data_IF_801777653955
#
_entry.id   IF_801777653955
#
_cell.length_a   1.000
_cell.length_b   1.000
_cell.length_c   1.000
_cell.angle_alpha   90.00
_cell.angle_beta   90.00
_cell.angle_gamma   90.00
#
_symmetry.space_group_name_H-M   'P 1'
#
loop_
_entity.id
_entity.type
_entity.pdbx_description
1 polymer ?
#
# COMPACT_ATOMS: atom_id res chain seq x y z
N UNK A 1 -6.16 -15.62 0.16
CA UNK A 1 -5.02 -14.71 -0.43
C UNK A 1 -4.63 -14.71 -1.71
N UNK A 2 -4.64 -13.52 -2.39
CA UNK A 2 -4.31 -13.01 -3.98
C UNK A 2 -3.94 -14.31 -4.65
N UNK A 3 -4.59 -15.02 -5.89
CA UNK A 3 -3.83 -16.14 -6.23
C UNK A 3 -3.51 -15.66 -7.56
N UNK A 4 -2.84 -16.77 -8.51
CA UNK A 4 -2.33 -16.88 -9.53
C UNK A 4 -3.47 -16.74 -10.71
N UNK A 5 -4.95 -17.24 -10.40
CA UNK A 5 -5.68 -16.34 -11.40
C UNK A 5 -6.45 -15.04 -10.76
N UNK A 6 -6.32 -14.50 -10.05
CA UNK A 6 -6.38 -13.40 -9.66
C UNK A 6 -5.69 -12.60 -10.49
N UNK A 7 -4.35 -12.18 -10.89
CA UNK A 7 -3.30 -11.99 -11.53
C UNK A 7 -3.41 -11.60 -12.74
N UNK A 8 -3.72 -13.23 -13.23
CA UNK A 8 -4.18 -13.09 -14.72
C UNK A 8 -5.23 -12.22 -15.42
N UNK A 9 -6.35 -12.60 -14.39
CA UNK A 9 -7.67 -11.82 -14.76
C UNK A 9 -7.38 -10.48 -15.16
N UNK A 10 -6.76 -9.59 -14.07
CA UNK A 10 -5.90 -8.42 -13.97
C UNK A 10 -5.61 -7.71 -15.56
N UNK A 11 -4.23 -8.48 -15.79
CA UNK A 11 -4.03 -8.69 -17.22
C UNK A 11 -4.36 -8.22 -18.02
N UNK A 12 -5.73 -9.28 -18.38
CA UNK A 12 -6.67 -8.96 -19.83
C UNK A 12 -7.24 -7.49 -20.03
N UNK A 13 -7.71 -6.96 -18.38
CA UNK A 13 -8.38 -5.67 -18.51
C UNK A 13 -7.69 -4.35 -19.58
N UNK A 14 -6.36 -4.70 -19.65
CA UNK A 14 -5.84 -3.63 -20.89
C UNK A 14 -5.86 -3.55 -21.94
N UNK A 15 -6.80 -5.17 -22.32
CA UNK A 15 -7.05 -5.11 -24.18
C UNK A 15 -8.62 -4.63 -24.32
N UNK A 16 -9.48 -4.11 -23.32
CA UNK A 16 -10.93 -4.23 -23.54
C UNK A 16 -11.07 -2.23 -23.33
N UNK A 17 -9.88 -1.89 -23.30
CA UNK A 17 -10.16 -0.31 -23.60
C UNK A 17 -9.68 0.53 -25.09
N UNK A 18 -10.28 -0.44 -25.75
CA UNK A 18 -10.58 0.78 -27.44
C UNK A 18 -12.36 1.05 -27.54
N UNK A 19 -12.37 2.03 -26.99
CA UNK A 19 -13.76 3.32 -27.07
C UNK A 19 -14.59 2.88 -28.29
N UNK A 20 -13.76 2.28 -29.66
CA UNK A 20 -14.23 2.84 -30.71
C UNK A 20 -15.38 1.62 -31.14
N UNK A 21 -15.22 0.41 -30.02
CA UNK A 21 -16.27 -0.65 -30.54
C UNK A 21 -17.73 -0.65 -29.36
N UNK A 22 -18.06 0.66 -28.96
CA UNK A 22 -18.70 0.36 -27.88
C UNK A 22 -20.04 0.02 -28.09
N UNK A 23 -20.28 0.10 -29.60
CA UNK A 23 -21.89 0.29 -30.21
C UNK A 23 -22.49 -1.48 -30.70
N UNK A 24 -21.55 -2.52 -30.65
CA UNK A 24 -21.87 -4.10 -31.30
C UNK A 24 -22.54 -4.58 -30.14
N UNK A 25 -23.05 -5.90 -30.59
CA UNK A 25 -23.40 -6.62 -29.97
C UNK A 25 -22.12 -7.51 -29.08
N UNK A 26 -21.38 -7.82 -29.81
CA UNK A 26 -19.90 -8.20 -29.09
C UNK A 26 -19.89 -6.87 -27.97
N UNK A 27 -19.72 -5.80 -27.64
CA UNK A 27 -19.46 -4.90 -26.62
C UNK A 27 -20.43 -5.10 -25.45
N UNK A 28 -21.69 -5.56 -25.97
CA UNK A 28 -22.40 -6.09 -24.27
C UNK A 28 -21.79 -7.22 -24.01
N UNK A 29 -21.83 -8.19 -24.47
CA UNK A 29 -21.36 -9.52 -24.03
C UNK A 29 -19.65 -8.75 -23.74
N UNK A 30 -18.98 -8.05 -24.35
CA UNK A 30 -17.89 -7.21 -22.98
C UNK A 30 -18.20 -6.77 -22.00
N UNK A 31 -19.17 -6.04 -21.85
CA UNK A 31 -19.34 -5.26 -20.40
C UNK A 31 -20.31 -6.38 -19.87
N UNK A 32 -21.26 -7.15 -19.94
CA UNK A 32 -20.97 -8.57 -19.12
C UNK A 32 -20.20 -8.93 -18.23
N UNK A 33 -19.01 -8.96 -19.19
CA UNK A 33 -18.04 -9.90 -18.80
C UNK A 33 -17.13 -8.89 -18.01
N UNK A 34 -16.59 -7.61 -18.38
CA UNK A 34 -16.24 -6.90 -17.28
C UNK A 34 -17.78 -6.56 -15.90
N UNK A 35 -18.49 -6.49 -16.08
CA UNK A 35 -19.27 -6.81 -14.92
C UNK A 35 -19.21 -7.65 -14.10
N UNK A 36 -19.06 -8.86 -15.06
CA UNK A 36 -19.02 -10.15 -13.75
C UNK A 36 -17.56 -9.91 -13.34
N UNK A 37 -16.20 -9.91 -14.01
CA UNK A 37 -14.52 -9.47 -13.14
C UNK A 37 -14.73 -8.77 -12.09
N UNK A 38 -15.22 -7.59 -12.54
CA UNK A 38 -15.56 -6.47 -11.60
C UNK A 38 -15.86 -7.20 -10.25
N UNK A 39 -17.54 -7.80 -10.27
CA UNK A 39 -17.99 -7.93 -9.10
C UNK A 39 -17.16 -9.22 -8.40
N UNK A 40 -16.61 -9.94 -9.40
CA UNK A 40 -15.44 -11.03 -8.86
C UNK A 40 -14.23 -10.47 -8.26
N UNK A 41 -13.64 -9.44 -8.52
CA UNK A 41 -12.23 -8.70 -8.11
C UNK A 41 -13.06 -7.93 -6.73
N UNK A 42 -13.56 -7.26 -7.01
CA UNK A 42 -14.62 -6.51 -5.62
C UNK A 42 -14.85 -7.58 -4.78
N UNK A 43 -15.30 -8.92 -4.82
CA UNK A 43 -15.16 -9.88 -3.77
C UNK A 43 -14.35 -10.62 -3.31
N UNK A 44 -13.13 -10.56 -3.92
CA UNK A 44 -11.58 -11.17 -3.50
C UNK A 44 -11.14 -10.12 -2.94
N UNK A 45 -11.15 -8.73 -3.24
CA UNK A 45 -11.18 -7.63 -2.39
C UNK A 45 -11.77 -7.08 -0.82
N UNK A 46 -12.52 -7.76 -0.71
CA UNK A 46 -13.36 -7.35 0.06
C UNK A 46 -13.45 -7.57 1.71
N UNK A 47 -11.93 -8.89 1.61
CA UNK A 47 -11.82 -8.89 2.99
C UNK A 47 -10.76 -7.85 3.32
N UNK A 48 -9.96 -6.48 2.46
CA UNK A 48 -9.13 -5.53 2.96
C UNK A 48 -10.52 -4.87 4.04
N UNK A 49 -11.90 -5.07 3.97
CA UNK A 49 -11.93 -4.01 4.88
C UNK A 49 -11.60 -4.50 6.36
N UNK A 50 -11.54 -5.91 6.93
CA UNK A 50 -11.21 -5.82 7.99
C UNK A 50 -9.70 -5.33 8.96
N UNK A 51 -8.79 -4.84 7.48
CA UNK A 51 -7.96 -4.08 7.48
C UNK A 51 -8.01 -2.61 8.24
N UNK A 52 -7.09 -2.75 8.95
CA UNK A 52 -6.56 -0.98 9.27
C UNK A 52 -5.71 -0.59 8.40
N UNK A 53 -5.67 0.34 7.74
CA UNK A 53 -4.31 1.08 7.34
C UNK A 53 -3.53 1.72 8.58
N UNK A 54 -2.02 1.56 8.85
CA UNK A 54 -1.38 2.18 9.59
C UNK A 54 -0.10 2.21 9.16
N UNK A 55 0.16 3.65 9.25
CA UNK A 55 2.48 3.52 9.33
C UNK A 55 2.57 3.53 10.53
N UNK A 56 4.00 2.66 10.70
CA UNK A 56 4.56 2.74 12.08
C UNK A 56 5.23 4.10 11.96
N UNK A 57 5.40 4.73 12.88
CA UNK A 57 6.37 5.37 13.52
C UNK A 57 7.58 5.80 14.13
N UNK A 58 7.12 4.91 15.37
CA UNK A 58 8.68 4.48 16.11
C UNK A 58 8.06 3.20 16.78
N UNK A 59 8.82 3.04 17.08
CA UNK A 59 8.95 1.80 18.11
C UNK A 59 10.31 2.05 19.64
N UNK A 60 9.61 2.21 20.82
CA UNK A 60 10.18 2.10 21.65
C UNK A 60 10.05 0.85 22.87
N UNK A 61 11.11 0.22 22.69
CA UNK A 61 11.78 -0.97 23.60
C UNK A 61 11.54 -0.98 25.09
N UNK A 62 10.35 -1.23 25.47
CA UNK A 62 10.37 -1.70 27.20
C UNK A 62 10.67 -2.94 27.30
N UNK A 63 11.89 -3.05 28.41
CA UNK A 63 12.29 -4.24 28.96
C UNK A 63 12.89 -3.72 30.57
N UNK A 64 11.65 -4.62 31.08
CA UNK A 64 12.26 -4.31 32.82
C UNK A 64 12.98 -5.61 32.79
N UNK A 65 13.95 -5.57 34.66
CA UNK A 65 14.56 -6.73 34.36
C UNK A 65 13.68 -8.25 34.81
N UNK A 66 14.43 -9.02 34.36
CA UNK A 66 13.55 -10.43 34.39
C UNK A 66 12.33 -10.73 33.56
N UNK A 67 12.00 -9.60 32.67
CA UNK A 67 10.54 -9.56 32.16
C UNK A 67 10.80 -10.14 30.66
N UNK A 68 10.40 -10.68 30.11
CA UNK A 68 10.23 -10.56 28.24
C UNK A 68 10.25 -8.86 27.87
N UNK A 69 11.08 -8.68 26.74
CA UNK A 69 10.41 -7.19 26.25
C UNK A 69 9.40 -6.75 25.32
N UNK A 70 8.94 -5.66 25.67
CA UNK A 70 7.42 -5.45 24.70
C UNK A 70 7.80 -4.37 24.20
N UNK A 71 7.30 -4.13 23.25
CA UNK A 71 7.78 -3.11 22.27
C UNK A 71 6.30 -1.85 22.35
N UNK A 72 6.58 -0.50 22.58
CA UNK A 72 5.53 0.44 22.63
C UNK A 72 5.17 1.02 20.63
N UNK A 73 4.61 0.54 20.01
CA UNK A 73 4.61 0.89 18.53
C UNK A 73 3.68 2.26 18.63
N UNK A 74 4.31 3.60 17.91
CA UNK A 74 3.65 4.56 17.83
C UNK A 74 2.98 4.37 15.94
N UNK A 75 1.75 4.40 15.96
CA UNK A 75 1.04 4.03 14.66
C UNK A 75 0.29 5.24 14.18
N UNK A 76 0.40 5.79 13.01
CA UNK A 76 -0.61 6.61 12.36
C UNK A 76 -1.37 5.91 11.42
N UNK A 77 -2.55 5.71 12.31
CA UNK A 77 -4.16 4.80 12.09
C UNK A 77 -4.88 5.57 10.99
N UNK A 78 -5.19 5.09 9.71
CA UNK A 78 -6.34 6.15 9.03
C UNK A 78 -7.77 5.40 9.48
N UNK A 79 -8.18 7.29 9.96
CA UNK A 79 -9.46 7.33 10.65
C UNK A 79 -10.78 7.22 9.48
N UNK A 80 -11.57 5.79 9.94
CA UNK A 80 -12.30 6.08 8.17
C UNK A 80 -13.68 6.91 9.00
N UNK A 81 -13.45 7.75 9.42
CA UNK A 81 -14.89 8.51 9.64
C UNK A 81 -14.50 10.32 8.73
N UNK A 82 -13.05 10.77 8.54
CA UNK A 82 -11.70 11.75 8.37
C UNK A 82 -11.59 11.67 7.65
N UNK A 83 -11.36 10.86 6.79
CA UNK A 83 -10.05 10.07 6.13
C UNK A 83 -8.33 10.78 6.77
N UNK A 84 -8.72 10.73 7.97
CA UNK A 84 -7.33 11.59 8.63
C UNK A 84 -6.69 10.65 9.14
N UNK A 85 -5.14 10.50 9.31
CA UNK A 85 -4.52 9.64 10.03
C UNK A 85 -4.52 10.25 11.30
N UNK A 86 -4.77 9.29 12.78
CA UNK A 86 -4.81 9.89 14.01
C UNK A 86 -3.57 9.09 14.58
N UNK A 87 -2.96 9.31 15.42
CA UNK A 87 -1.76 9.30 16.19
C UNK A 87 -2.66 8.15 17.40
N UNK A 88 -2.07 6.57 17.06
CA UNK A 88 -2.48 5.67 18.28
C UNK A 88 -1.09 4.88 18.91
N UNK A 89 -0.99 4.63 20.25
CA UNK A 89 -0.20 3.87 20.50
C UNK A 89 -0.39 2.33 20.80
N UNK A 90 0.55 1.27 20.55
CA UNK A 90 -0.02 -0.23 21.05
C UNK A 90 0.84 -0.61 21.98
N UNK A 91 0.76 -1.43 22.81
CA UNK A 91 1.81 -2.36 23.13
C UNK A 91 1.80 -3.99 22.91
N UNK A 92 2.82 -4.21 22.00
CA UNK A 92 2.82 -5.68 21.65
C UNK A 92 3.77 -6.78 21.37
N UNK A 93 3.81 -7.74 22.05
CA UNK A 93 4.57 -8.47 22.28
C UNK A 93 6.00 -8.57 21.02
N UNK A 94 5.26 -8.76 20.05
CA UNK A 94 5.98 -8.88 18.35
C UNK A 94 6.88 -6.94 18.24
N UNK A 95 7.41 -6.34 17.29
CA UNK A 95 7.40 -5.63 16.78
C UNK A 95 7.54 -5.66 14.94
N UNK A 96 6.88 -4.76 14.22
CA UNK A 96 7.09 -4.48 12.70
C UNK A 96 8.07 -3.35 13.13
N UNK A 97 8.97 -3.09 11.91
CA UNK A 97 9.83 -1.73 11.72
C UNK A 97 10.06 -1.40 10.24
N UNK A 98 9.03 -1.75 9.60
CA UNK A 98 8.78 -1.37 7.98
C UNK A 98 8.40 0.13 8.00
N UNK A 99 8.77 0.70 7.56
CA UNK A 99 8.62 2.30 6.84
C UNK A 99 7.99 2.17 5.89
N UNK A 100 6.99 1.00 5.67
CA UNK A 100 5.63 1.40 4.69
C UNK A 100 4.28 1.58 5.32
N UNK A 101 3.53 1.85 4.63
CA UNK A 101 2.52 1.74 5.10
C UNK A 101 1.78 0.42 4.57
N UNK A 102 1.05 0.02 5.94
CA UNK A 102 0.61 -1.24 6.37
C UNK A 102 -1.10 -1.65 6.64
N UNK A 103 -1.61 -2.48 6.29
CA UNK A 103 -2.59 -3.11 6.32
C UNK A 103 -2.64 -3.93 7.69
N UNK A 104 -2.98 -3.57 9.42
CA UNK A 104 -3.18 -4.86 9.88
C UNK A 104 -4.69 -5.63 9.82
N UNK A 105 -4.86 -6.57 10.18
CA UNK A 105 -5.93 -7.10 10.74
C UNK A 105 -6.26 -6.69 11.90
N UNK A 106 -5.35 -6.20 13.39
CA UNK A 106 -5.62 -5.82 14.71
C UNK A 106 -4.43 -4.56 14.75
N UNK A 107 -4.35 -3.63 15.51
CA UNK A 107 -3.42 -3.17 15.75
C UNK A 107 -2.60 -3.41 16.95
N UNK A 108 -3.25 -4.40 17.46
CA UNK A 108 -2.49 -5.55 18.22
C UNK A 108 -1.65 -6.30 17.87
N UNK A 109 -1.99 -7.02 16.73
CA UNK A 109 -0.45 -8.09 16.40
C UNK A 109 -0.10 -7.28 15.43
N UNK A 110 1.12 -6.63 15.66
CA UNK A 110 1.57 -5.71 14.28
C UNK A 110 2.45 -6.84 14.14
N UNK A 111 2.72 -8.28 13.67
CA UNK A 111 3.59 -9.17 13.21
C UNK A 111 2.78 -9.76 12.03
N UNK A 112 1.43 -9.97 11.93
CA UNK A 112 0.57 -10.00 10.42
C UNK A 112 0.01 -8.92 9.86
N UNK A 113 0.74 -8.62 8.57
CA UNK A 113 0.80 -7.40 7.91
C UNK A 113 0.57 -8.03 6.90
N UNK A 114 -0.50 -7.15 5.66
CA UNK A 114 0.16 -6.50 4.44
C UNK A 114 0.67 -5.80 4.01
N UNK A 115 1.52 -5.87 3.29
CA UNK A 115 2.42 -3.94 3.22
C UNK A 115 2.02 -3.36 1.79
N UNK A 116 1.55 -2.32 1.73
CA UNK A 116 1.00 -1.33 0.93
C UNK A 116 2.27 -0.50 0.32
N UNK A 117 3.86 -1.47 0.58
CA UNK A 117 4.98 -0.60 -0.33
C UNK A 117 4.77 -0.58 -1.39
N UNK A 118 5.19 0.32 -2.43
CA UNK A 118 5.26 1.04 -3.96
C UNK A 118 3.77 1.29 -4.30
N UNK A 119 1.92 0.60 -3.91
CA UNK A 119 1.20 1.55 -4.18
C UNK A 119 0.85 2.71 -3.07
N UNK A 120 1.43 3.15 -1.66
CA UNK A 120 1.06 4.04 -1.28
C UNK A 120 2.55 4.36 -0.37
N UNK A 121 3.14 5.48 -0.61
CA UNK A 121 4.31 6.16 0.01
C UNK A 121 3.92 7.41 0.64
N UNK A 122 3.70 6.82 2.45
CA UNK A 122 3.60 8.43 2.77
C UNK A 122 5.18 8.72 3.23
N UNK A 123 5.37 9.80 2.94
CA UNK A 123 6.71 10.87 3.42
C UNK A 123 6.61 11.77 4.43
N UNK A 124 5.77 11.71 5.38
CA UNK A 124 5.12 13.17 5.90
C UNK A 124 5.68 12.76 7.59
N UNK A 125 6.74 11.79 7.15
CA UNK A 125 7.46 11.50 8.73
C UNK A 125 9.17 11.26 8.19
N UNK A 126 9.17 11.89 7.03
CA UNK A 126 10.78 11.82 6.37
C UNK A 126 11.74 13.33 6.30
N UNK A 127 12.75 13.37 6.94
CA UNK A 127 13.31 14.69 6.60
C UNK A 127 13.26 15.54 5.69
N UNK A 128 13.17 16.77 5.85
CA UNK A 128 12.57 17.79 4.75
C UNK A 128 13.81 17.82 3.71
N UNK A 129 14.50 17.74 4.30
CA UNK A 129 16.00 17.93 3.61
C UNK A 129 16.29 17.12 2.53
N UNK A 130 16.21 15.64 3.04
CA UNK A 130 16.78 14.30 2.32
C UNK A 130 15.63 14.15 1.38
N UNK A 131 14.41 14.68 1.56
CA UNK A 131 13.50 15.07 0.28
C UNK A 131 13.41 15.63 -0.29
N UNK A 132 13.91 16.80 -0.33
CA UNK A 132 14.20 18.26 -1.41
C UNK A 132 15.52 17.51 -1.65
N UNK A 133 16.64 17.04 -1.51
CA UNK A 133 17.69 16.68 -2.59
C UNK A 133 16.90 15.58 -3.22
N UNK A 134 15.87 14.78 -3.32
CA UNK A 134 15.44 13.87 -4.21
C UNK A 134 14.62 14.68 -4.98
N UNK A 135 14.32 15.86 -4.75
CA UNK A 135 13.28 17.02 -5.66
C UNK A 135 11.89 16.55 -5.28
N UNK A 136 11.96 16.15 -3.51
CA UNK A 136 10.46 15.64 -3.66
C UNK A 136 10.17 16.53 -2.45
N UNK A 137 8.80 16.46 -1.88
CA UNK A 137 8.03 16.97 -0.89
C UNK A 137 7.41 16.40 0.10
N UNK A 138 6.99 16.70 1.20
CA UNK A 138 6.28 16.09 2.19
C UNK A 138 4.91 15.51 1.75
N UNK A 139 4.50 14.87 1.10
CA UNK A 139 3.24 14.49 1.12
C UNK A 139 2.92 12.65 0.86
N UNK A 140 1.53 12.05 0.55
CA UNK A 140 1.14 10.78 0.17
C UNK A 140 0.96 10.41 -0.70
N UNK A 141 2.21 9.83 -1.89
CA UNK A 141 2.20 9.50 -3.00
C UNK A 141 1.77 7.59 -3.72
N UNK A 142 0.45 7.94 -4.31
CA UNK A 142 -0.36 7.17 -4.84
C UNK A 142 0.61 6.35 -6.01
N UNK A 143 0.53 5.21 -5.97
CA UNK A 143 1.42 4.89 -7.54
C UNK A 143 0.24 4.70 -8.76
N UNK A 144 0.67 5.38 -9.68
CA UNK A 144 -0.32 5.60 -10.75
C UNK A 144 0.24 4.42 -12.05
N UNK A 145 1.19 3.82 -11.71
CA UNK A 145 1.77 3.15 -12.92
C UNK A 145 3.42 2.59 -13.22
N UNK A 146 3.33 2.09 -14.29
CA UNK A 146 4.90 2.07 -14.98
C UNK A 146 4.83 2.99 -16.47
N UNK A 147 6.18 3.78 -16.37
CA UNK A 147 5.99 4.18 -17.33
C UNK A 147 8.11 4.40 -17.98
N UNK A 148 8.41 3.66 -18.92
CA UNK A 148 9.40 3.67 -19.63
C UNK A 148 10.47 2.43 -18.35
N UNK A 149 9.52 1.76 -17.93
CA UNK A 149 10.15 1.05 -16.70
C UNK A 149 10.38 1.49 -15.37
N UNK A 150 9.87 2.38 -15.22
CA UNK A 150 10.11 3.40 -13.72
C UNK A 150 8.57 3.63 -13.09
N UNK A 151 8.43 3.39 -12.32
CA UNK A 151 7.28 3.34 -11.07
C UNK A 151 6.97 4.95 -10.96
N UNK A 152 6.08 5.30 -11.65
CA UNK A 152 4.99 6.67 -11.73
C UNK A 152 4.04 6.52 -10.27
N UNK A 153 4.57 7.77 -10.02
CA UNK A 153 3.60 8.03 -8.88
C UNK A 153 3.00 9.42 -8.53
N UNK A 154 1.52 9.76 -8.21
CA UNK A 154 1.10 11.30 -7.94
C UNK A 154 1.01 11.25 -6.37
N UNK A 155 1.05 12.70 -6.05
CA UNK A 155 1.09 13.44 -5.06
C UNK A 155 0.07 13.28 -4.39
N UNK A 156 -0.82 13.03 -3.65
CA UNK A 156 -2.42 13.34 -3.03
C UNK A 156 -2.47 15.03 -2.99
N UNK A 157 -1.47 15.56 -1.90
CA UNK A 157 -1.72 17.34 -2.23
C UNK A 157 -1.05 17.86 -3.49
N UNK A 158 -0.34 17.49 -3.83
CA UNK A 158 0.66 18.10 -4.78
C UNK A 158 -0.16 17.59 -6.28
N UNK A 159 -0.61 16.96 -6.30
CA UNK A 159 -0.80 16.64 -7.40
C UNK A 159 -0.36 16.50 -8.79
N UNK A 160 1.04 15.97 -8.18
CA UNK A 160 2.38 16.05 -9.31
C UNK A 160 2.34 14.82 -9.88
N UNK A 161 2.82 14.30 -10.79
CA UNK A 161 3.44 13.39 -11.19
C UNK A 161 5.43 12.92 -10.72
N UNK A 162 5.60 12.01 -10.14
CA UNK A 162 7.40 12.35 -9.85
C UNK A 162 7.33 10.43 -9.71
N UNK A 163 8.85 10.63 -10.22
CA UNK A 163 9.32 9.07 -10.22
C UNK A 163 10.00 9.11 -8.36
N UNK A 164 10.02 8.54 -7.71
CA UNK A 164 10.33 7.98 -6.38
C UNK A 164 12.03 7.48 -6.44
N UNK A 165 12.77 6.65 -7.73
CA UNK A 165 14.00 6.33 -7.87
C UNK A 165 14.95 6.65 -7.30
N UNK A 166 14.73 8.26 -7.08
CA UNK A 166 15.77 9.29 -7.04
C UNK A 166 15.66 9.68 -4.97
N UNK A 167 14.81 8.70 -4.55
CA UNK A 167 14.79 8.55 -2.86
C UNK A 167 15.10 7.55 -2.63
N UNK A 168 16.58 7.33 -1.81
CA UNK A 168 17.09 6.05 -1.44
C UNK A 168 16.51 5.04 -0.52
N UNK A 169 15.12 5.68 0.34
CA UNK A 169 14.00 4.82 0.91
C UNK A 169 13.27 4.12 0.05
N UNK A 170 13.03 4.63 -0.91
CA UNK A 170 12.15 4.12 -2.05
C UNK A 170 12.58 2.49 -2.42
N UNK A 171 13.98 2.27 -2.29
CA UNK A 171 14.71 0.61 -2.76
C UNK A 171 14.37 0.23 -1.69
N UNK A 172 14.45 0.90 -0.37
CA UNK A 172 13.86 -0.03 0.99
C UNK A 172 12.62 -1.03 0.83
N UNK A 173 11.47 0.02 0.91
CA UNK A 173 10.23 -0.33 0.63
C UNK A 173 10.15 -1.33 -0.77
N UNK A 174 10.89 -1.07 -1.96
CA UNK A 174 10.71 -1.87 -3.01
C UNK A 174 10.97 -3.38 -2.35
N UNK A 175 12.14 -3.43 -2.39
CA UNK A 175 13.00 -5.01 -1.69
C UNK A 175 12.01 -4.93 -0.69
N UNK A 176 11.05 -4.48 0.41
CA UNK A 176 10.51 -5.06 1.28
C UNK A 176 8.86 -5.60 0.25
N UNK A 177 8.34 -5.04 -0.68
CA UNK A 177 7.18 -5.73 -1.60
C UNK A 177 7.87 -7.03 -1.66
N UNK A 178 8.77 -7.13 -2.62
CA UNK A 178 9.35 -7.94 -3.46
C UNK A 178 9.86 -9.50 -2.44
N UNK A 179 10.20 -8.95 -0.98
CA UNK A 179 10.12 -10.50 -0.35
C UNK A 179 8.41 -10.72 0.36
N UNK A 180 7.85 -9.78 0.02
CA UNK A 180 6.18 -10.29 0.33
C UNK A 180 5.47 -11.09 -0.75
N UNK A 181 5.98 -10.48 -1.66
CA UNK A 181 5.47 -10.91 -3.49
C UNK A 181 6.39 -13.00 -3.00
N UNK A 182 7.67 -13.07 -2.96
CA UNK A 182 8.40 -14.20 -2.81
C UNK A 182 7.54 -15.19 -1.77
N UNK A 183 7.28 -15.12 -0.65
CA UNK A 183 7.06 -15.41 0.52
C UNK A 183 5.16 -16.38 0.94
N UNK A 184 4.63 -15.28 0.18
CA UNK A 184 3.51 -16.02 -0.48
C UNK A 184 3.16 -16.96 -1.28
N UNK A 185 3.92 -17.98 -0.69
CA UNK A 185 3.72 -19.57 -1.80
C UNK A 185 3.28 -20.95 -0.53
#
# INVERSE_FOLDING_TARGET
MLDEAFYRELEDWSRIAEPEKWFSEEARTNIEQLEQTLVYLMKKCAFLVEYKMVQVNGIDVRKRKYTQARFNHRLRLLNSTDAQFKSHEEIADQFSDSGSVLLLRSVKDTGDYLTLSLFIVDTQDVEVTALRSAGLRSDIYLFQGIDEGRAIYIGANTQNQVDLSQWDQWFELKAEFDRMKKGAK
#
